data_IF_663737047361
#
_entry.id   IF_663737047361
#
_cell.length_a   1.000
_cell.length_b   1.000
_cell.length_c   1.000
_cell.angle_alpha   90.00
_cell.angle_beta   90.00
_cell.angle_gamma   90.00
#
_symmetry.space_group_name_H-M   'P 1'
#
loop_
_entity.id
_entity.type
_entity.pdbx_description
1 polymer ?
#
# COMPACT_ATOMS: atom_id res chain seq x y z
N UNK A 1 17.10 21.44 -2.02
CA UNK A 1 16.59 20.18 -1.46
C UNK A 1 16.94 18.97 -2.82
N UNK A 2 17.16 17.64 -2.33
CA UNK A 2 17.41 16.67 -2.23
C UNK A 2 16.17 15.59 -2.29
N UNK A 3 15.59 14.81 -2.70
CA UNK A 3 14.59 13.72 -2.38
C UNK A 3 14.99 12.72 -3.10
N UNK A 4 15.57 11.76 -2.22
CA UNK A 4 15.67 10.34 -2.73
C UNK A 4 14.76 9.08 -2.10
N UNK A 5 14.36 8.35 -2.87
CA UNK A 5 13.35 7.52 -2.71
C UNK A 5 13.50 6.54 -2.85
N UNK A 6 13.80 5.33 -1.57
CA UNK A 6 14.33 3.92 -1.64
C UNK A 6 13.43 2.90 -1.73
N UNK A 7 13.06 2.21 -2.88
CA UNK A 7 12.01 1.49 -1.94
C UNK A 7 11.71 0.04 -2.11
N UNK A 8 13.33 -0.04 -1.95
CA UNK A 8 14.14 -1.80 -2.08
C UNK A 8 13.04 -2.34 -1.10
N UNK A 9 13.04 -2.06 0.31
CA UNK A 9 12.58 -3.06 1.22
C UNK A 9 11.14 -2.79 1.28
N UNK A 10 10.17 -1.98 0.62
CA UNK A 10 8.86 -1.99 0.62
C UNK A 10 8.69 -3.21 0.14
N UNK A 11 8.76 -3.39 -1.30
CA UNK A 11 8.38 -4.63 -2.08
C UNK A 11 8.82 -6.03 -1.46
N UNK A 12 9.86 -5.92 -0.95
CA UNK A 12 10.63 -7.47 -0.17
C UNK A 12 9.86 -7.44 0.93
N UNK A 13 9.29 -6.84 1.88
CA UNK A 13 8.88 -6.71 2.99
C UNK A 13 7.65 -7.08 2.68
N UNK A 14 6.83 -6.93 1.56
CA UNK A 14 5.44 -7.43 1.29
C UNK A 14 5.53 -8.75 1.02
N UNK A 15 6.20 -9.45 0.35
CA UNK A 15 6.47 -10.58 0.16
C UNK A 15 6.83 -11.41 0.90
N UNK A 16 8.12 -11.26 1.55
CA UNK A 16 8.57 -12.68 2.39
C UNK A 16 8.16 -11.93 4.26
N UNK A 17 7.67 -10.47 4.49
CA UNK A 17 7.39 -10.05 6.31
C UNK A 17 8.95 -9.98 6.35
N UNK A 18 8.98 -9.84 7.71
CA UNK A 18 9.98 -9.27 8.71
C UNK A 18 11.06 -10.64 8.77
N UNK A 19 10.51 -11.66 8.07
CA UNK A 19 11.60 -13.04 8.43
C UNK A 19 13.29 -12.48 8.28
N UNK A 20 14.14 -12.78 9.34
CA UNK A 20 15.26 -12.18 9.19
C UNK A 20 16.08 -12.80 7.78
N UNK A 21 15.75 -14.02 8.29
CA UNK A 21 17.08 -14.87 7.06
C UNK A 21 16.62 -14.51 5.60
N UNK A 22 15.30 -14.00 5.32
CA UNK A 22 14.65 -13.77 3.85
C UNK A 22 15.02 -12.16 3.26
N UNK A 23 15.43 -11.08 4.44
CA UNK A 23 15.22 -9.67 4.21
C UNK A 23 16.29 -9.44 4.49
N UNK A 24 18.01 -10.61 5.32
CA UNK A 24 19.20 -10.12 5.56
C UNK A 24 19.92 -9.33 4.37
N UNK A 25 20.00 -9.79 3.68
CA UNK A 25 20.53 -9.85 2.12
C UNK A 25 20.53 -8.47 2.02
N UNK A 26 18.63 -8.02 2.12
CA UNK A 26 18.29 -6.88 1.38
C UNK A 26 18.54 -5.90 2.45
N UNK A 27 18.11 -5.89 3.68
CA UNK A 27 19.18 -5.43 4.86
C UNK A 27 20.48 -4.50 4.54
N UNK A 28 21.58 -5.86 4.23
CA UNK A 28 22.92 -5.21 3.79
C UNK A 28 22.94 -4.52 2.84
N UNK A 29 22.41 -4.71 1.44
CA UNK A 29 22.10 -4.20 0.48
C UNK A 29 21.92 -2.03 0.31
N UNK A 30 20.37 -2.29 1.06
CA UNK A 30 20.34 -1.04 0.93
C UNK A 30 20.90 -0.04 2.49
N UNK A 31 21.55 -0.32 3.45
CA UNK A 31 22.41 0.03 4.31
C UNK A 31 23.77 0.38 3.65
N UNK A 32 24.17 -0.27 2.52
CA UNK A 32 25.33 0.12 2.16
C UNK A 32 24.94 1.41 1.17
N UNK A 33 23.69 1.52 0.26
CA UNK A 33 23.14 2.50 -0.24
C UNK A 33 23.01 3.82 0.20
N UNK A 34 22.63 3.41 1.54
CA UNK A 34 22.23 4.64 2.73
C UNK A 34 23.07 5.13 3.17
N UNK A 35 24.62 4.35 3.59
CA UNK A 35 25.38 5.09 3.80
C UNK A 35 26.76 5.68 2.62
N UNK A 36 26.58 5.17 1.55
CA UNK A 36 27.06 5.82 0.51
C UNK A 36 26.33 7.02 0.21
N UNK A 37 25.19 7.57 -0.05
CA UNK A 37 24.43 8.57 -0.11
C UNK A 37 24.61 9.27 1.06
N UNK A 38 24.82 9.14 2.64
CA UNK A 38 25.11 9.95 3.49
C UNK A 38 26.38 10.29 3.28
N UNK A 39 26.98 9.61 3.19
CA UNK A 39 28.96 9.87 2.94
C UNK A 39 28.90 11.29 1.80
N UNK A 40 28.41 10.60 0.91
CA UNK A 40 28.36 11.95 -0.48
C UNK A 40 28.18 13.06 -0.28
N UNK A 41 26.90 12.93 0.57
CA UNK A 41 26.13 14.58 0.96
C UNK A 41 26.44 14.93 2.06
N UNK A 42 27.13 14.67 3.22
CA UNK A 42 28.30 14.86 4.13
C UNK A 42 29.14 15.66 3.60
N UNK A 43 30.02 15.09 2.59
CA UNK A 43 31.50 15.35 2.30
C UNK A 43 30.75 17.17 1.58
N UNK A 44 29.70 17.31 1.31
CA UNK A 44 29.27 18.59 0.03
C UNK A 44 28.35 19.57 1.18
N UNK A 45 28.79 19.19 2.60
CA UNK A 45 27.91 20.00 3.63
C UNK A 45 26.59 20.23 3.70
N UNK A 46 25.76 19.01 3.06
CA UNK A 46 24.79 18.88 2.70
C UNK A 46 24.46 18.32 4.25
N UNK A 47 23.29 18.59 5.11
CA UNK A 47 22.96 18.27 5.89
C UNK A 47 21.49 16.52 5.53
N UNK A 48 21.98 15.78 6.03
CA UNK A 48 21.20 14.42 5.76
C UNK A 48 20.00 13.76 6.40
N UNK A 49 18.38 13.62 6.24
CA UNK A 49 17.40 12.95 6.97
C UNK A 49 17.36 11.91 6.28
N UNK A 50 17.29 10.99 7.19
CA UNK A 50 16.59 9.79 7.20
C UNK A 50 15.11 9.96 7.33
N UNK A 51 13.97 9.71 6.51
CA UNK A 51 12.60 9.36 7.09
C UNK A 51 11.79 7.75 6.45
N UNK A 52 11.71 7.23 7.23
CA UNK A 52 10.73 6.07 6.85
C UNK A 52 9.26 6.88 6.58
N UNK A 53 8.29 6.32 6.07
CA UNK A 53 6.69 6.69 5.33
C UNK A 53 5.95 5.91 6.52
N UNK A 54 6.38 4.94 6.55
CA UNK A 54 5.59 3.76 7.58
C UNK A 54 6.54 2.57 8.16
N UNK A 55 5.81 1.84 8.68
CA UNK A 55 6.47 0.73 9.09
C UNK A 55 5.62 -0.52 8.57
N UNK A 56 5.92 -1.93 8.03
CA UNK A 56 5.72 -2.65 7.58
C UNK A 56 5.42 -4.02 8.47
N UNK A 57 4.08 -4.39 8.61
CA UNK A 57 4.61 -5.81 9.94
C UNK A 57 3.58 -7.24 8.88
N UNK A 58 3.71 -8.12 9.77
CA UNK A 58 3.58 -9.84 9.32
C UNK A 58 1.88 -9.87 9.36
N UNK A 59 1.11 -10.08 7.83
CA UNK A 59 0.22 -10.24 7.70
C UNK A 59 0.06 -11.81 7.10
N UNK A 60 -0.96 -12.52 7.30
CA UNK A 60 -1.39 -13.88 6.50
C UNK A 60 -2.76 -14.29 6.56
N UNK A 61 -3.86 -13.37 7.32
CA UNK A 61 -4.96 -13.73 6.29
C UNK A 61 -5.46 -12.22 5.52
N UNK A 62 -5.88 -12.78 4.09
CA UNK A 62 -6.49 -11.74 3.05
C UNK A 62 -8.41 -11.55 3.45
N UNK A 63 -7.91 -10.04 3.74
CA UNK A 63 -9.54 -10.13 3.66
C UNK A 63 -10.50 -9.50 2.33
N UNK A 64 -11.52 -10.26 1.91
CA UNK A 64 -11.78 -9.64 0.86
C UNK A 64 -13.36 -8.85 0.31
N UNK A 65 -13.42 -7.39 1.41
CA UNK A 65 -14.60 -6.81 1.72
C UNK A 65 -15.20 -6.45 0.32
N UNK A 66 -14.86 -6.45 -0.99
CA UNK A 66 -15.95 -6.51 -2.20
C UNK A 66 -16.63 -7.86 -2.64
N UNK A 67 -16.30 -9.08 -2.46
CA UNK A 67 -16.67 -10.20 -2.24
C UNK A 67 -17.88 -10.07 -0.90
N UNK A 68 -17.77 -9.58 0.04
CA UNK A 68 -18.86 -9.41 1.19
C UNK A 68 -19.91 -8.85 0.55
N UNK A 69 -20.00 -7.25 0.03
CA UNK A 69 -20.45 -6.62 -0.55
C UNK A 69 -21.16 -6.99 -1.97
N UNK A 70 -20.61 -7.86 -2.39
CA UNK A 70 -21.20 -8.64 -3.73
C UNK A 70 -22.25 -9.70 -3.30
N UNK A 71 -21.93 -10.48 -2.12
CA UNK A 71 -23.01 -11.13 -1.62
C UNK A 71 -24.29 -10.73 -1.17
N UNK A 72 -23.91 -9.35 -0.60
CA UNK A 72 -24.70 -8.12 0.01
C UNK A 72 -25.62 -7.52 -1.46
N UNK A 73 -25.33 -7.69 -3.01
CA UNK A 73 -25.87 -7.54 -4.38
C UNK A 73 -25.53 -5.68 -4.16
N UNK A 74 -24.66 -5.49 -3.27
CA UNK A 74 -24.72 -3.70 -3.67
C UNK A 74 -23.07 -3.57 -4.66
N UNK A 75 -22.60 -4.62 -4.80
CA UNK A 75 -21.35 -4.44 -6.22
C UNK A 75 -22.56 -4.38 -7.91
N UNK A 76 -22.16 -3.63 -8.71
CA UNK A 76 -22.51 -4.23 -10.03
C UNK A 76 -21.48 -4.51 -10.72
N UNK A 77 -21.61 -5.99 -10.86
CA UNK A 77 -21.37 -6.94 -11.83
C UNK A 77 -21.89 -6.89 -13.12
N UNK A 78 -20.96 -6.95 -14.34
CA UNK A 78 -21.13 -7.47 -15.54
C UNK A 78 -20.65 -8.23 -16.10
N UNK A 79 -20.93 -9.26 -16.96
CA UNK A 79 -20.50 -10.25 -17.65
C UNK A 79 -19.33 -9.77 -19.19
N UNK A 80 -18.54 -9.96 -18.72
CA UNK A 80 -17.45 -9.14 -19.80
C UNK A 80 -16.61 -10.35 -20.89
N UNK A 81 -17.20 -10.68 -21.75
CA UNK A 81 -16.82 -12.30 -22.35
C UNK A 81 -16.27 -12.92 -21.64
N UNK A 82 -17.43 -13.40 -20.44
CA UNK A 82 -17.23 -14.73 -19.76
C UNK A 82 -16.82 -14.23 -18.51
N UNK A 83 -15.65 -12.94 -18.33
CA UNK A 83 -15.31 -12.49 -17.20
C UNK A 83 -16.11 -11.35 -16.25
N UNK A 84 -15.78 -11.01 -14.91
CA UNK A 84 -16.85 -9.99 -14.10
C UNK A 84 -16.27 -8.93 -14.23
N UNK A 85 -16.77 -7.76 -14.91
CA UNK A 85 -16.21 -6.52 -15.14
C UNK A 85 -17.15 -5.83 -14.07
N UNK A 86 -16.40 -4.63 -13.39
CA UNK A 86 -16.93 -3.69 -12.44
C UNK A 86 -17.12 -2.70 -12.71
N UNK A 87 -18.20 -2.39 -12.81
CA UNK A 87 -19.21 -1.18 -13.01
C UNK A 87 -19.42 -0.40 -11.55
N UNK A 88 -17.98 0.34 -10.82
CA UNK A 88 -17.54 1.29 -10.13
C UNK A 88 -19.17 2.65 -10.01
N UNK A 89 -19.36 2.62 -11.51
CA UNK A 89 -20.13 3.93 -11.45
C UNK A 89 -21.88 3.57 -11.10
N UNK A 90 -21.84 2.35 -10.98
CA UNK A 90 -23.23 1.76 -10.16
C UNK A 90 -23.05 1.01 -9.04
N UNK A 91 -21.93 1.01 -8.48
CA UNK A 91 -22.17 0.44 -7.68
C UNK A 91 -22.53 0.81 -6.31
N UNK A 92 -23.19 0.40 -5.36
CA UNK A 92 -24.09 0.88 -4.67
C UNK A 92 -23.11 1.33 -3.19
N UNK A 93 -22.37 0.24 -3.03
CA UNK A 93 -21.12 0.18 -2.18
C UNK A 93 -19.91 -0.10 -2.81
N UNK A 94 -18.98 0.34 -2.25
CA UNK A 94 -17.87 -0.39 -2.93
C UNK A 94 -16.24 0.01 -1.96
N UNK A 95 -15.57 -1.06 -2.32
CA UNK A 95 -14.20 -0.89 -1.44
C UNK A 95 -12.93 -0.49 -2.10
N UNK A 96 -12.19 1.00 -2.23
CA UNK A 96 -11.05 0.90 -2.35
C UNK A 96 -10.31 0.14 -1.60
N UNK A 97 -9.43 -0.71 -1.84
CA UNK A 97 -8.66 -0.98 -0.65
C UNK A 97 -6.74 -1.06 -0.98
N UNK A 98 -6.40 -0.56 0.28
CA UNK A 98 -4.54 -0.70 -0.42
C UNK A 98 -4.41 -1.22 0.93
N UNK A 99 -3.51 -1.96 1.17
CA UNK A 99 -3.01 -3.18 2.63
C UNK A 99 -4.21 -2.92 3.91
N UNK A 100 -3.71 -2.51 4.50
CA UNK A 100 -4.24 -2.56 5.99
C UNK A 100 -5.56 -1.83 6.13
N UNK A 101 -5.97 -0.56 5.14
CA UNK A 101 -6.88 -0.10 4.86
C UNK A 101 -7.94 0.02 3.55
N UNK A 102 -9.13 0.49 3.52
CA UNK A 102 -10.33 0.03 2.95
C UNK A 102 -10.48 1.68 2.97
N UNK A 103 -10.47 2.68 1.78
CA UNK A 103 -12.00 3.51 2.03
C UNK A 103 -13.10 2.93 1.22
N UNK A 104 -14.14 2.85 1.79
CA UNK A 104 -15.66 2.23 1.52
C UNK A 104 -16.28 3.48 1.37
N UNK A 105 -16.96 3.70 0.07
CA UNK A 105 -17.82 4.40 -0.51
C UNK A 105 -19.69 4.02 -0.91
N UNK A 106 -20.09 4.98 0.02
CA UNK A 106 -21.54 4.24 0.09
C UNK A 106 -22.34 5.48 -0.72
N UNK A 107 -22.80 4.53 -1.96
CA UNK A 107 -23.92 5.79 -2.95
C UNK A 107 -25.31 6.39 -2.44
N UNK A 108 -25.42 5.38 -1.57
CA UNK A 108 -26.90 5.50 -1.01
C UNK A 108 -26.86 5.65 0.73
N UNK A 109 -26.96 7.06 1.02
CA UNK A 109 -26.49 7.20 2.73
C UNK A 109 -27.83 6.12 3.04
N UNK A 110 -28.70 5.98 3.00
CA UNK A 110 -29.52 4.94 3.85
C UNK A 110 -29.00 3.57 4.36
N UNK A 111 -27.60 3.04 3.65
CA UNK A 111 -27.00 2.06 3.91
C UNK A 111 -26.11 1.85 4.75
N UNK A 112 -25.79 3.25 5.14
CA UNK A 112 -24.64 3.63 5.88
C UNK A 112 -24.85 2.96 6.79
N UNK A 113 -25.80 2.50 8.12
CA UNK A 113 -25.72 1.56 8.87
C UNK A 113 -25.51 0.39 8.64
N UNK A 114 -26.21 -0.15 7.50
CA UNK A 114 -25.76 -1.59 7.52
C UNK A 114 -24.42 -1.83 7.06
N UNK A 115 -23.99 -1.11 5.95
CA UNK A 115 -22.33 -1.54 5.53
C UNK A 115 -21.67 -0.95 6.91
N UNK A 116 -21.83 -0.38 7.79
CA UNK A 116 -20.96 -0.27 8.94
C UNK A 116 -21.31 -1.74 9.66
N UNK A 117 -22.22 -2.29 10.01
CA UNK A 117 -22.67 -3.49 10.70
C UNK A 117 -21.75 -4.74 10.00
N UNK A 118 -21.86 -5.02 8.49
CA UNK A 118 -21.20 -5.88 7.58
C UNK A 118 -20.03 -5.40 8.10
N UNK A 119 -19.22 -4.46 7.89
CA UNK A 119 -17.66 -4.01 7.70
C UNK A 119 -17.18 -4.79 9.17
N UNK A 120 -17.99 -4.07 10.67
CA UNK A 120 -18.04 -4.63 12.20
C UNK A 120 -17.90 -6.22 12.16
N UNK A 121 -19.24 -6.77 11.00
CA UNK A 121 -18.61 -8.01 11.72
C UNK A 121 -17.90 -8.96 10.48
N UNK A 122 -17.34 -8.38 9.43
CA UNK A 122 -16.77 -9.14 8.77
C UNK A 122 -14.97 -9.57 9.65
N UNK A 123 -14.51 -10.73 9.69
CA UNK A 123 -13.36 -11.31 10.38
C UNK A 123 -12.10 -10.48 9.26
N UNK A 124 -11.66 -9.76 10.12
CA UNK A 124 -10.49 -9.07 9.11
C UNK A 124 -10.36 -7.87 9.73
N UNK A 125 -11.63 -6.95 10.00
CA UNK A 125 -11.95 -5.97 10.16
C UNK A 125 -11.58 -5.13 12.06
N UNK A 126 -10.89 -4.43 12.07
CA UNK A 126 -10.27 -4.12 13.79
C UNK A 126 -11.44 -2.74 13.75
N UNK A 127 -11.34 -1.71 12.91
CA UNK A 127 -12.02 -1.06 13.57
C UNK A 127 -12.84 -0.34 11.76
N UNK A 128 -13.90 0.59 12.37
CA UNK A 128 -14.59 1.27 10.87
C UNK A 128 -14.97 2.82 11.40
N UNK A 129 -14.01 3.65 10.68
CA UNK A 129 -13.80 4.92 10.92
C UNK A 129 -15.38 5.78 10.18
N UNK A 130 -16.40 6.11 10.84
CA UNK A 130 -17.52 6.49 10.13
C UNK A 130 -16.70 8.63 10.25
N UNK A 131 -17.98 9.06 10.12
CA UNK A 131 -17.47 11.27 10.22
C UNK A 131 -16.61 11.11 11.40
N UNK A 132 -17.52 10.87 12.77
CA UNK A 132 -16.55 11.72 14.11
C UNK A 132 -15.26 10.90 13.93
N UNK A 133 -14.93 9.48 13.69
CA UNK A 133 -13.70 9.24 13.92
C UNK A 133 -12.84 9.31 13.37
N UNK A 134 -13.02 9.54 11.72
CA UNK A 134 -12.22 10.14 10.78
C UNK A 134 -11.94 11.35 10.98
N UNK A 135 -12.81 12.17 11.73
CA UNK A 135 -12.31 13.79 11.94
C UNK A 135 -10.66 13.79 12.79
N UNK A 136 -11.30 13.05 13.95
CA UNK A 136 -10.19 12.37 15.02
C UNK A 136 -8.87 11.97 14.50
N UNK A 137 -8.83 10.72 13.62
CA UNK A 137 -7.87 10.39 13.02
C UNK A 137 -7.54 11.13 11.81
N UNK A 138 -7.83 12.34 11.55
CA UNK A 138 -7.51 13.80 10.57
C UNK A 138 -7.56 12.76 8.99
N UNK A 139 -8.93 12.25 8.65
CA UNK A 139 -8.68 11.24 7.60
C UNK A 139 -9.55 12.09 6.72
N UNK A 140 -10.92 12.86 7.96
CA UNK A 140 -12.29 13.86 7.19
C UNK A 140 -11.83 14.77 5.75
N UNK A 141 -11.50 13.96 4.74
CA UNK A 141 -11.59 14.61 3.66
C UNK A 141 -12.38 14.23 2.30
N UNK A 142 -12.47 15.20 1.34
CA UNK A 142 -13.29 15.15 0.54
C UNK A 142 -13.01 13.52 -0.13
N UNK A 143 -11.95 13.08 -0.51
CA UNK A 143 -11.16 12.04 -1.19
C UNK A 143 -11.68 10.85 -0.28
N UNK A 144 -11.46 11.15 1.30
CA UNK A 144 -11.71 9.55 1.66
C UNK A 144 -13.46 8.65 1.77
N UNK A 145 -13.16 7.73 1.77
CA UNK A 145 -14.39 7.30 1.48
C UNK A 145 -15.29 7.51 2.84
N UNK A 146 -16.78 7.31 2.35
CA UNK A 146 -17.82 7.40 3.57
C UNK A 146 -17.44 6.30 4.71
N UNK A 147 -17.06 5.36 5.07
CA UNK A 147 -16.39 4.97 5.89
C UNK A 147 -15.17 4.49 5.61
N UNK A 148 -13.75 4.58 6.73
CA UNK A 148 -12.78 4.36 6.37
C UNK A 148 -12.64 2.48 7.38
N UNK A 149 -12.20 1.19 6.78
CA UNK A 149 -12.20 0.21 7.18
C UNK A 149 -10.64 0.16 7.18
N UNK A 150 -9.91 -0.59 8.80
CA UNK A 150 -9.05 -0.77 9.50
C UNK A 150 -8.73 -2.08 10.10
N UNK A 151 -7.96 -3.15 8.99
CA UNK A 151 -7.61 -4.05 9.47
C UNK A 151 -6.79 -4.92 10.88
N UNK A 152 -7.24 -5.70 11.38
CA UNK A 152 -6.22 -6.32 12.45
C UNK A 152 -5.14 -6.09 12.33
N UNK A 153 -4.45 -6.53 12.84
CA UNK A 153 -2.80 -6.89 13.00
C UNK A 153 -2.46 -8.00 11.94
N UNK A 154 -3.34 -8.97 11.48
CA UNK A 154 -2.36 -10.12 10.78
C UNK A 154 -3.31 -10.35 9.33
N UNK A 155 -4.02 -9.23 8.72
CA UNK A 155 -5.15 -8.97 7.95
C UNK A 155 -4.52 -7.94 7.17
N UNK A 156 -5.10 -8.40 5.71
CA UNK A 156 -4.72 -6.91 4.69
C UNK A 156 -6.25 -6.81 3.72
N UNK A 157 -6.49 -6.03 3.29
CA UNK A 157 -7.55 -6.10 2.25
C UNK A 157 -7.07 -6.11 0.62
N UNK A 158 -7.58 -7.14 0.01
CA UNK A 158 -7.30 -7.42 -1.76
C UNK A 158 -8.73 -6.25 -2.00
N UNK A 159 -8.22 -5.72 -3.52
CA UNK A 159 -9.36 -5.16 -4.25
C UNK A 159 -10.62 -6.60 -4.80
N UNK A 160 -10.36 -7.79 -4.55
CA UNK A 160 -11.05 -8.58 -5.45
C UNK A 160 -12.40 -8.25 -5.09
N UNK A 161 -13.69 -8.42 -6.65
CA UNK A 161 -14.54 -8.25 -6.58
C UNK A 161 -15.32 -9.69 -6.92
N UNK A 162 -14.49 -10.63 -7.78
CA UNK A 162 -14.94 -12.16 -8.28
C UNK A 162 -15.05 -12.93 -7.28
N UNK A 163 -15.33 -13.88 -7.39
CA UNK A 163 -16.04 -14.93 -6.88
C UNK A 163 -15.14 -15.96 -7.18
N UNK A 164 -14.99 -16.76 -8.53
CA UNK A 164 -14.57 -17.45 -9.18
C UNK A 164 -13.37 -16.82 -9.89
N UNK A 165 -12.39 -17.43 -9.57
CA UNK A 165 -10.83 -17.14 -10.16
C UNK A 165 -10.86 -17.56 -11.86
N UNK A 166 -11.44 -17.88 -11.99
CA UNK A 166 -11.84 -18.10 -13.59
C UNK A 166 -12.77 -17.25 -14.44
N UNK A 167 -13.59 -16.58 -13.56
CA UNK A 167 -14.00 -14.93 -13.92
C UNK A 167 -13.61 -13.83 -13.57
N UNK A 168 -12.47 -13.83 -13.35
CA UNK A 168 -11.66 -12.51 -13.10
C UNK A 168 -11.48 -11.91 -13.79
N UNK A 169 -11.14 -10.44 -14.10
CA UNK A 169 -10.93 -10.08 -15.13
C UNK A 169 -9.19 -10.49 -15.90
N UNK A 170 -9.19 -10.12 -17.08
CA UNK A 170 -8.24 -9.89 -17.76
C UNK A 170 -7.08 -9.07 -17.13
N UNK A 171 -7.11 -7.96 -16.29
CA UNK A 171 -6.72 -7.66 -15.97
C UNK A 171 -5.35 -7.73 -14.22
N UNK A 172 -6.35 -8.36 -14.04
CA UNK A 172 -6.03 -9.47 -12.64
C UNK A 172 -5.16 -9.84 -12.32
N UNK A 173 -4.32 -10.55 -13.49
CA UNK A 173 -3.32 -11.61 -14.19
C UNK A 173 -1.95 -10.89 -14.31
N UNK A 174 -2.35 -9.57 -14.36
CA UNK A 174 -1.65 -8.26 -15.15
C UNK A 174 -0.89 -7.61 -13.84
N UNK A 175 0.25 -6.37 -14.47
CA UNK A 175 0.74 -5.36 -13.49
C UNK A 175 -0.49 -4.10 -14.10
N UNK A 176 -1.70 -4.30 -13.46
CA UNK A 176 -2.72 -2.71 -14.57
C UNK A 176 -2.97 -2.14 -13.09
N UNK A 177 -2.24 -1.11 -12.51
CA UNK A 177 -2.64 -0.14 -10.94
C UNK A 177 -3.74 0.90 -11.26
N UNK A 178 -4.41 1.01 -12.58
CA UNK A 178 -5.45 1.68 -13.24
C UNK A 178 -6.45 1.22 -13.38
N UNK A 179 -6.64 -0.27 -13.28
CA UNK A 179 -8.03 -1.23 -13.28
C UNK A 179 -8.43 -1.36 -12.15
N UNK A 180 -7.78 -1.78 -11.04
CA UNK A 180 -7.70 -2.58 -9.82
C UNK A 180 -8.09 -1.26 -8.92
N UNK A 181 -9.15 -1.79 -8.34
CA UNK A 181 -9.72 -0.83 -7.46
C UNK A 181 -9.42 -0.49 -6.29
N UNK A 182 -7.37 -0.70 -5.87
CA UNK A 182 -6.66 -0.70 -5.09
C UNK A 182 -5.85 -1.43 -5.46
N UNK A 183 -4.71 -1.51 -4.13
CA UNK A 183 -3.28 -1.99 -4.68
C UNK A 183 -3.37 -3.29 -4.74
N UNK A 184 -2.40 -4.19 -4.99
CA UNK A 184 -2.35 -5.87 -5.41
C UNK A 184 -0.89 -5.86 -5.31
N UNK A 185 -0.52 -6.33 -3.69
CA UNK A 185 0.95 -6.83 -3.32
C UNK A 185 1.15 -8.18 -4.41
N UNK A 186 -0.17 -8.78 -4.56
CA UNK A 186 0.18 -10.30 -5.63
C UNK A 186 0.91 -9.88 -6.86
N UNK A 187 1.16 -8.67 -7.34
CA UNK A 187 1.65 -8.06 -8.72
C UNK A 187 3.35 -8.17 -7.99
N UNK A 188 3.63 -8.49 -6.70
CA UNK A 188 5.11 -8.52 -6.76
C UNK A 188 5.55 -9.93 -6.48
N UNK A 189 4.59 -11.04 -7.39
CA UNK A 189 5.10 -12.58 -7.54
C UNK A 189 4.88 -12.90 -8.74
N UNK A 190 5.75 -13.73 -9.86
CA UNK A 190 5.49 -14.67 -10.63
C UNK A 190 4.26 -15.65 -10.27
N UNK A 191 3.47 -15.86 -10.92
CA UNK A 191 2.60 -16.92 -10.48
C UNK A 191 2.82 -18.07 -10.57
N UNK A 192 3.30 -18.97 -9.06
CA UNK A 192 3.69 -19.99 -8.79
C UNK A 192 3.62 -21.60 -9.13
N UNK A 193 2.12 -21.70 -9.83
CA UNK A 193 1.65 -22.84 -10.67
C UNK A 193 1.88 -22.60 -11.93
N UNK A 194 2.57 -21.52 -12.20
CA UNK A 194 2.77 -21.82 -13.66
C UNK A 194 4.05 -22.46 -13.83
N UNK A 195 4.04 -23.25 -15.00
CA UNK A 195 5.19 -24.75 -14.98
C UNK A 195 6.55 -24.44 -15.31
N UNK A 196 6.69 -23.16 -16.27
CA UNK A 196 7.75 -22.60 -17.09
C UNK A 196 7.84 -20.91 -17.29
N UNK A 197 7.74 -20.08 -15.74
CA UNK A 197 7.57 -18.73 -15.59
C UNK A 197 8.32 -18.33 -17.01
N UNK A 198 9.22 -18.32 -16.60
CA UNK A 198 10.59 -17.62 -17.82
C UNK A 198 10.26 -17.61 -19.17
N UNK A 199 9.83 -18.79 -19.58
CA UNK A 199 9.69 -18.71 -20.95
C UNK A 199 8.41 -18.16 -21.28
N UNK A 200 6.97 -18.39 -20.47
CA UNK A 200 5.64 -17.57 -20.80
C UNK A 200 6.29 -16.13 -20.82
N UNK A 201 7.20 -15.53 -20.00
CA UNK A 201 7.46 -14.09 -20.05
C UNK A 201 8.03 -14.00 -21.44
N UNK A 202 9.05 -15.06 -22.04
CA UNK A 202 9.79 -14.61 -23.10
C UNK A 202 9.22 -14.90 -24.21
N UNK A 203 8.22 -15.49 -24.17
CA UNK A 203 7.11 -15.48 -25.58
C UNK A 203 6.00 -14.84 -25.34
N UNK A 204 5.83 -13.65 -23.98
CA UNK A 204 4.95 -12.75 -24.25
C UNK A 204 5.81 -11.36 -24.60
N UNK A 205 7.00 -11.31 -24.47
CA UNK A 205 8.24 -10.33 -25.03
C UNK A 205 7.92 -10.24 -26.26
N UNK A 206 8.46 -11.83 -26.91
CA UNK A 206 8.14 -11.80 -28.76
C UNK A 206 7.11 -11.42 -29.18
N UNK A 207 6.07 -11.82 -28.81
CA UNK A 207 4.72 -11.17 -28.71
C UNK A 207 4.53 -9.78 -29.02
N UNK A 208 4.72 -9.25 -28.32
CA UNK A 208 4.88 -7.50 -28.07
C UNK A 208 5.66 -7.34 -29.40
N UNK A 209 7.42 -7.87 -29.21
CA UNK A 209 7.96 -7.44 -29.81
C UNK A 209 7.30 -7.19 -31.96
N UNK A 210 7.00 -8.20 -31.83
CA UNK A 210 6.16 -8.53 -33.36
C UNK A 210 4.47 -7.43 -33.64
N UNK A 211 4.30 -6.65 -32.47
CA UNK A 211 3.74 -5.71 -32.76
C UNK A 211 2.27 -6.78 -32.04
N UNK A 212 2.03 -7.35 -31.54
CA UNK A 212 0.79 -8.66 -31.51
C UNK A 212 0.25 -7.67 -30.13
N UNK A 213 -1.11 -7.46 -29.93
CA UNK A 213 -1.90 -7.44 -28.61
C UNK A 213 -1.50 -8.33 -27.87
N UNK A 214 -1.25 -8.58 -26.28
CA UNK A 214 -0.83 -9.21 -25.98
C UNK A 214 -0.99 -8.68 -24.43
N UNK A 215 -2.04 -9.41 -23.38
CA UNK A 215 -1.68 -9.30 -21.62
C UNK A 215 -0.15 -10.10 -20.97
N UNK A 216 0.65 -9.21 -20.44
CA UNK A 216 1.48 -9.77 -19.41
C UNK A 216 0.43 -10.81 -18.17
N UNK A 217 0.15 -11.79 -18.15
CA UNK A 217 -0.53 -12.45 -17.61
C UNK A 217 -0.05 -13.43 -16.66
N UNK A 218 1.09 -13.45 -15.93
CA UNK A 218 1.92 -13.65 -15.56
C UNK A 218 1.63 -13.90 -13.53
N UNK A 219 1.09 -12.80 -12.87
CA UNK A 219 0.39 -12.57 -12.02
C UNK A 219 -0.23 -13.77 -11.17
N UNK A 220 -0.24 -14.26 -10.14
CA UNK A 220 -1.27 -15.13 -9.26
C UNK A 220 -2.06 -14.46 -8.96
N UNK A 221 -3.49 -15.27 -8.29
CA UNK A 221 -4.47 -14.71 -7.64
C UNK A 221 -4.48 -15.24 -6.72
N UNK A 222 -3.79 -15.88 -6.11
CA UNK A 222 -3.60 -16.07 -4.45
C UNK A 222 -2.93 -15.19 -3.74
N UNK A 223 -4.10 -14.41 -3.21
CA UNK A 223 -3.83 -13.24 -1.96
C UNK A 223 -3.00 -13.73 -0.52
N UNK A 224 -2.82 -14.92 -0.39
CA UNK A 224 -2.09 -15.80 0.50
C UNK A 224 -0.58 -15.98 0.89
N UNK A 225 0.20 -15.34 -0.51
CA UNK A 225 1.42 -15.23 -1.17
C UNK A 225 2.14 -13.81 -0.29
N UNK A 226 0.91 -12.96 -0.44
CA UNK A 226 1.26 -11.91 0.55
C UNK A 226 1.81 -12.15 2.55
N UNK A 227 2.93 -11.64 2.63
CA UNK A 227 3.12 -11.68 4.14
C UNK A 227 3.56 -10.19 4.95
N UNK A 228 3.87 -9.17 4.44
CA UNK A 228 3.79 -7.88 4.85
C UNK A 228 3.23 -6.63 4.39
N UNK A 229 2.63 -6.05 5.24
CA UNK A 229 1.45 -5.38 5.07
C UNK A 229 1.56 -3.96 5.61
N UNK A 230 0.91 -3.05 5.77
CA UNK A 230 1.27 -1.57 6.19
C UNK A 230 -0.31 -0.66 6.14
N UNK A 231 -0.64 0.54 6.66
CA UNK A 231 -1.13 1.15 6.48
C UNK A 231 -2.72 1.55 8.02
N UNK A 232 -1.79 0.61 8.53
CA UNK A 232 -3.01 0.86 9.81
C UNK A 232 -1.50 1.33 11.38
N UNK A 233 -1.85 1.47 12.78
CA UNK A 233 -1.17 2.20 13.81
C UNK A 233 0.01 0.78 13.86
N UNK A 234 1.02 0.06 13.89
CA UNK A 234 1.33 -0.88 14.63
C UNK A 234 1.25 -1.18 16.18
N UNK A 235 1.37 -2.04 16.71
CA UNK A 235 0.98 -2.72 18.67
C UNK A 235 2.28 -1.90 18.94
N UNK A 236 3.52 -2.13 17.97
CA UNK A 236 4.38 -2.00 18.99
C UNK A 236 5.06 -0.67 18.31
N UNK A 237 5.88 0.02 19.12
CA UNK A 237 6.65 1.24 18.83
C UNK A 237 7.98 0.55 17.99
N UNK A 238 8.75 -0.51 18.30
CA UNK A 238 9.28 -0.99 17.25
C UNK A 238 8.97 -0.76 15.78
N UNK A 239 8.08 -1.44 15.27
CA UNK A 239 7.17 -1.39 13.80
C UNK A 239 7.09 -0.07 13.52
N UNK A 240 7.03 1.17 14.21
CA UNK A 240 6.84 2.75 14.02
C UNK A 240 8.04 2.61 12.40
N UNK A 241 7.62 3.49 11.90
CA UNK A 241 8.85 4.56 10.91
C UNK A 241 9.29 5.59 12.07
N UNK A 242 10.42 5.14 11.21
CA UNK A 242 11.68 6.50 11.43
C UNK A 242 11.77 8.00 11.14
N UNK A 243 12.21 8.75 12.03
CA UNK A 243 12.68 10.57 11.56
C UNK A 243 14.15 10.71 12.16
N UNK A 244 14.95 10.51 11.61
CA UNK A 244 16.69 10.68 11.95
C UNK A 244 17.65 11.62 10.99
N UNK A 245 17.45 12.34 12.26
CA UNK A 245 18.25 13.98 11.26
C UNK A 245 18.59 14.79 12.83
N UNK A 246 19.42 15.36 12.32
CA UNK A 246 19.78 16.85 13.43
C UNK A 246 19.00 18.03 13.71
N UNK A 247 18.03 17.60 14.74
CA UNK A 247 16.78 18.03 14.81
C UNK A 247 16.72 18.92 16.29
N UNK A 248 17.10 20.32 16.19
CA UNK A 248 17.44 21.03 17.05
C UNK A 248 16.37 20.96 18.27
N UNK A 249 14.61 21.15 17.87
CA UNK A 249 13.35 21.09 18.66
C UNK A 249 13.27 19.93 19.43
N UNK A 250 14.11 18.41 18.46
CA UNK A 250 13.39 17.52 19.13
C UNK A 250 14.36 16.77 20.33
N UNK A 251 13.13 16.11 21.20
CA UNK A 251 14.74 14.85 21.98
C UNK A 251 15.44 14.26 21.07
N UNK A 252 16.36 13.76 20.98
CA UNK A 252 17.54 12.64 21.06
C UNK A 252 16.90 11.42 20.42
N UNK A 253 16.04 11.08 21.26
CA UNK A 253 15.02 10.13 21.56
C UNK A 253 13.84 10.21 21.47
N UNK A 254 12.88 9.47 21.06
CA UNK A 254 11.28 10.23 21.54
C UNK A 254 10.26 9.81 20.43
N UNK A 255 9.06 10.14 20.51
CA UNK A 255 7.64 9.97 19.50
C UNK A 255 7.63 11.81 19.25
N UNK A 256 7.27 11.28 17.94
CA UNK A 256 6.78 12.88 17.15
C UNK A 256 5.75 12.35 16.16
N UNK A 257 4.44 12.89 16.79
CA UNK A 257 3.34 12.58 15.97
C UNK A 257 3.24 12.81 13.98
N UNK A 258 3.21 11.83 13.61
CA UNK A 258 3.23 11.39 12.31
C UNK A 258 3.13 13.24 11.32
N UNK A 259 1.68 13.80 11.62
CA UNK A 259 1.40 14.85 11.20
C UNK A 259 2.48 16.25 11.54
N UNK A 260 3.10 16.13 12.68
CA UNK A 260 4.06 16.99 12.62
C UNK A 260 5.65 17.07 11.87
N UNK A 261 5.66 15.89 11.18
CA UNK A 261 7.40 15.46 10.58
C UNK A 261 7.18 16.90 9.55
N UNK A 262 5.95 17.09 8.97
CA UNK A 262 6.10 18.09 7.58
C UNK A 262 6.72 19.23 8.07
N UNK A 263 6.15 19.44 9.09
CA UNK A 263 6.40 21.26 10.07
C UNK A 263 8.28 21.05 10.57
N UNK A 264 8.80 19.77 11.23
CA UNK A 264 10.24 19.78 11.83
C UNK A 264 10.91 19.94 10.24
N UNK A 265 10.62 19.16 9.45
CA UNK A 265 10.96 19.27 7.40
C UNK A 265 11.32 20.42 6.96
N UNK A 266 10.24 21.27 7.51
CA UNK A 266 10.44 22.89 7.00
C UNK A 266 11.17 23.62 7.67
N UNK A 267 11.03 23.58 9.12
CA UNK A 267 11.49 23.96 9.97
C UNK A 267 13.37 23.87 9.90
N UNK A 268 13.75 22.81 9.19
CA UNK A 268 15.09 22.60 9.48
C UNK A 268 15.44 22.69 7.68
N UNK A 269 14.68 23.14 7.08
CA UNK A 269 15.18 23.44 5.67
C UNK A 269 14.95 25.15 5.82
N UNK A 270 14.17 25.48 6.01
CA UNK A 270 14.33 27.16 5.81
C UNK A 270 15.39 27.81 6.69
N UNK A 271 15.19 26.99 8.27
CA UNK A 271 16.48 27.79 8.94
C UNK A 271 18.00 27.90 8.85
N UNK A 272 18.22 27.08 7.41
CA UNK A 272 19.65 26.86 7.07
C UNK A 272 20.05 27.95 7.21
N UNK A 273 20.77 28.83 7.79
CA UNK A 273 22.07 30.05 7.05
C UNK A 273 22.84 29.92 6.19
N UNK A 274 22.24 29.18 4.95
CA UNK A 274 22.94 28.70 3.71
C UNK A 274 23.77 29.48 3.29
N UNK A 275 23.56 31.42 3.66
CA UNK A 275 23.84 32.50 2.81
C UNK A 275 24.20 33.60 3.73
N UNK A 276 25.05 33.13 4.90
CA UNK A 276 25.77 34.15 5.47
C UNK A 276 27.45 34.39 5.56
N UNK A 277 28.04 33.32 4.47
CA UNK A 277 29.24 33.35 4.16
C UNK A 277 29.56 33.03 2.56
N UNK A 278 28.49 33.24 1.91
CA UNK A 278 29.25 34.07 0.26
C UNK A 278 29.03 35.28 0.04
N UNK A 279 29.94 36.09 0.20
CA UNK A 279 30.24 37.30 -0.15
C UNK A 279 29.63 37.71 -1.66
N UNK A 280 28.63 38.94 -1.35
CA UNK A 280 28.90 39.88 -2.47
C UNK A 280 30.11 40.55 -2.39
#
# INVERSE_FOLDING_TARGET
LSLVYLPHLDYNLQRVGLKRDAIAQDLREIDAVVGDLIRFYEHRNVRVVLLSEYGITDVDRPVHLNRVFRQKGWLSIKDELGRDGLDEGACRVLAIADHQLAHVYVRDESLLGEVREVLEQTPGVQQVLGKAEKYYAGLDHARSGDLVAVADARSWFTYYFWDDDRRAPDYARTVDIHRKCGYDPVELFLDPTLRYPKVKVGWKLALKLLGQRMLMDVIPLDANLVRGSHGRVPEDPADWPLLCGDFRELPRSGVVAAHEVCRHLYELCSRSSGYQGVGL
#
